data_IF_635600621116
#
_entry.id   IF_635600621116
#
_cell.length_a   1.000
_cell.length_b   1.000
_cell.length_c   1.000
_cell.angle_alpha   90.00
_cell.angle_beta   90.00
_cell.angle_gamma   90.00
#
_symmetry.space_group_name_H-M   'P 1'
#
loop_
_entity.id
_entity.type
_entity.pdbx_description
1 polymer ?
#
# COMPACT_ATOMS: atom_id res chain seq x y z
N UNK A 1 -18.59 0.13 -28.68
CA UNK A 1 -17.77 0.79 -29.58
C UNK A 1 -16.66 1.90 -29.40
N UNK A 2 -17.17 2.80 -27.94
CA UNK A 2 -16.19 3.90 -27.92
C UNK A 2 -15.07 2.99 -26.84
N UNK A 3 -14.90 2.46 -25.82
CA UNK A 3 -13.72 1.67 -25.30
C UNK A 3 -12.55 1.13 -26.35
N UNK A 4 -13.04 0.56 -27.28
CA UNK A 4 -12.22 0.12 -28.18
C UNK A 4 -11.25 0.61 -28.72
N UNK A 5 -11.69 1.83 -29.29
CA UNK A 5 -11.06 3.36 -29.89
C UNK A 5 -9.94 3.56 -28.76
N UNK A 6 -10.46 3.96 -27.77
CA UNK A 6 -9.75 4.36 -26.46
C UNK A 6 -8.43 3.60 -26.11
N UNK A 7 -8.40 2.34 -26.23
CA UNK A 7 -7.56 1.66 -26.73
C UNK A 7 -6.40 1.26 -27.62
N UNK A 8 -7.07 1.47 -28.65
CA UNK A 8 -6.14 1.51 -29.75
C UNK A 8 -6.10 2.92 -30.03
N UNK A 9 -6.13 4.30 -29.41
CA UNK A 9 -5.52 5.78 -29.12
C UNK A 9 -4.58 5.05 -28.13
N UNK A 10 -4.09 4.71 -26.97
CA UNK A 10 -3.37 4.42 -26.46
C UNK A 10 -2.45 3.66 -27.22
N UNK A 11 -2.56 2.52 -27.92
CA UNK A 11 -1.44 1.52 -28.59
C UNK A 11 -0.81 2.13 -29.43
N UNK A 12 -1.50 3.77 -30.48
CA UNK A 12 -0.66 4.39 -31.11
C UNK A 12 0.50 5.38 -30.96
N UNK A 13 0.86 5.57 -30.05
CA UNK A 13 2.20 6.27 -29.75
C UNK A 13 3.33 5.39 -29.39
N UNK A 14 4.52 5.50 -29.70
CA UNK A 14 5.18 4.83 -29.90
C UNK A 14 6.40 5.21 -28.79
N UNK A 15 5.96 5.84 -27.90
CA UNK A 15 6.69 6.53 -26.35
C UNK A 15 6.34 5.31 -25.60
N UNK A 16 7.26 5.20 -25.02
CA UNK A 16 7.40 3.50 -23.96
C UNK A 16 6.66 4.28 -22.90
N UNK A 17 5.37 2.91 -22.68
CA UNK A 17 4.73 3.17 -21.89
C UNK A 17 5.27 2.36 -19.88
N UNK A 18 5.53 3.66 -19.44
CA UNK A 18 6.32 3.94 -18.16
C UNK A 18 4.76 3.15 -17.42
N UNK A 19 5.53 1.84 -16.10
CA UNK A 19 4.94 1.52 -15.29
C UNK A 19 5.61 1.79 -13.79
N UNK A 20 5.21 2.45 -13.00
CA UNK A 20 5.15 2.56 -11.52
C UNK A 20 4.44 1.64 -10.81
N UNK A 21 5.55 1.03 -9.87
CA UNK A 21 5.08 0.00 -9.35
C UNK A 21 5.43 0.86 -6.97
N UNK A 22 4.89 0.78 -6.61
CA UNK A 22 4.95 1.63 -5.16
C UNK A 22 4.72 0.10 -4.44
N UNK A 23 6.20 -0.23 -3.44
CA UNK A 23 6.06 -1.32 -2.52
C UNK A 23 5.17 -0.48 -1.00
N UNK A 24 4.67 -1.60 -0.42
CA UNK A 24 4.10 -1.47 1.05
C UNK A 24 5.21 -1.03 1.85
N UNK A 25 5.18 -0.91 3.39
CA UNK A 25 6.80 -0.78 4.38
C UNK A 25 6.12 0.34 5.49
N UNK A 26 4.45 0.57 5.99
CA UNK A 26 4.22 1.42 6.46
C UNK A 26 4.66 2.46 7.01
N UNK A 27 5.24 3.18 7.79
CA UNK A 27 5.94 4.44 7.80
C UNK A 27 7.00 5.40 6.82
N UNK A 28 7.74 4.22 6.17
CA UNK A 28 8.66 4.41 5.61
C UNK A 28 8.44 5.13 4.12
N UNK A 29 7.20 4.55 3.72
CA UNK A 29 6.38 5.10 2.90
C UNK A 29 5.97 6.39 2.48
N UNK A 30 6.38 7.20 3.53
CA UNK A 30 6.56 8.83 3.54
C UNK A 30 7.41 8.98 2.20
N UNK A 31 8.57 8.42 2.17
CA UNK A 31 9.76 8.28 1.48
C UNK A 31 9.10 8.27 0.07
N UNK A 32 8.09 7.27 -0.44
CA UNK A 32 7.13 7.83 -1.88
C UNK A 32 7.21 9.01 -2.42
N UNK A 33 6.96 9.48 -1.47
CA UNK A 33 5.93 10.84 -1.71
C UNK A 33 7.56 12.20 -2.26
N UNK A 34 8.99 11.77 -1.82
CA UNK A 34 9.69 12.43 -2.71
C UNK A 34 10.02 11.46 -3.75
N UNK A 35 9.94 10.39 -4.22
CA UNK A 35 9.90 10.06 -5.31
C UNK A 35 8.71 10.69 -6.61
N UNK A 36 7.96 10.64 -5.59
CA UNK A 36 7.03 11.49 -6.85
C UNK A 36 6.80 12.70 -6.82
N UNK A 37 7.73 13.77 -5.62
CA UNK A 37 8.29 14.82 -6.00
C UNK A 37 9.07 14.85 -7.31
N UNK A 38 9.66 13.92 -7.55
CA UNK A 38 10.66 14.09 -8.73
C UNK A 38 10.35 13.24 -9.92
N UNK A 39 9.27 12.98 -9.96
CA UNK A 39 8.43 12.23 -11.08
C UNK A 39 7.89 13.53 -11.50
N UNK A 40 7.13 14.37 -11.02
CA UNK A 40 6.59 15.34 -10.89
C UNK A 40 7.15 16.30 -11.70
N UNK A 41 8.81 17.05 -11.00
CA UNK A 41 9.33 18.01 -11.23
C UNK A 41 9.58 17.61 -12.47
N UNK A 42 9.70 16.65 -13.24
CA UNK A 42 10.70 16.04 -14.28
C UNK A 42 9.42 15.61 -15.39
N UNK A 43 8.64 15.78 -14.63
CA UNK A 43 7.63 15.45 -15.65
C UNK A 43 7.61 13.21 -16.64
N UNK A 44 7.90 13.04 -15.67
CA UNK A 44 7.52 11.57 -16.05
C UNK A 44 6.06 11.16 -16.70
N UNK A 45 6.43 10.76 -17.90
CA UNK A 45 4.84 10.32 -18.41
C UNK A 45 4.43 8.95 -17.48
N UNK A 46 3.75 8.68 -16.64
CA UNK A 46 3.48 7.97 -15.92
C UNK A 46 1.92 7.10 -16.68
N UNK A 47 2.37 6.18 -17.03
CA UNK A 47 1.40 5.36 -17.80
C UNK A 47 0.16 4.31 -17.48
N UNK A 48 0.64 4.00 -16.18
CA UNK A 48 -0.31 2.78 -15.36
C UNK A 48 0.49 3.01 -14.05
N UNK A 49 -0.35 3.03 -12.82
CA UNK A 49 0.81 2.66 -11.60
C UNK A 49 0.17 1.61 -10.89
N UNK A 50 1.15 0.74 -9.53
CA UNK A 50 0.41 -0.19 -9.13
C UNK A 50 0.62 -0.20 -7.68
N UNK A 51 0.13 -0.60 -6.70
CA UNK A 51 0.69 -0.60 -5.25
C UNK A 51 -0.14 -1.52 -4.31
N UNK A 52 0.85 -1.27 -3.18
CA UNK A 52 0.66 -2.33 -2.08
C UNK A 52 0.46 -1.72 -0.88
N UNK A 53 -0.36 -1.83 0.21
CA UNK A 53 -0.34 -1.04 1.42
C UNK A 53 -0.18 0.42 1.04
N UNK A 54 0.85 0.88 2.25
CA UNK A 54 0.92 2.74 1.58
C UNK A 54 1.31 2.67 0.35
N UNK A 55 1.96 1.99 -0.78
CA UNK A 55 2.15 1.97 -1.96
C UNK A 55 0.79 2.01 -2.57
N UNK A 56 -0.13 1.60 -2.02
CA UNK A 56 -1.89 1.55 -2.82
C UNK A 56 -2.25 3.09 -2.62
N UNK A 57 -1.67 3.66 -1.96
CA UNK A 57 -2.07 4.97 -1.30
C UNK A 57 -1.10 6.38 -2.35
N UNK A 58 0.05 5.61 -2.85
CA UNK A 58 0.63 6.30 -3.67
C UNK A 58 0.16 6.04 -4.80
N UNK A 59 0.53 4.69 -5.04
CA UNK A 59 -0.94 4.60 -6.96
C UNK A 59 -1.90 5.00 -6.89
N UNK A 60 -2.68 5.16 -6.25
CA UNK A 60 -3.59 6.21 -6.16
C UNK A 60 -3.94 7.60 -6.27
N UNK A 61 -2.67 8.20 -5.55
CA UNK A 61 -2.37 9.45 -5.39
C UNK A 61 -2.28 10.07 -7.10
N UNK A 62 -1.04 9.23 -7.38
CA UNK A 62 -0.76 9.36 -8.77
C UNK A 62 -1.63 9.20 -10.07
N UNK A 63 -2.40 8.36 -9.71
CA UNK A 63 -3.48 7.67 -10.70
C UNK A 63 -4.34 8.66 -10.84
N UNK A 64 -4.61 9.71 -9.52
CA UNK A 64 -5.67 10.89 -9.43
C UNK A 64 -4.94 12.35 -9.94
N UNK A 65 -4.21 11.97 -10.31
CA UNK A 65 -2.73 13.23 -10.43
C UNK A 65 -2.61 14.42 -9.29
N UNK A 66 -3.01 13.56 -8.27
CA UNK A 66 -2.57 14.53 -6.53
C UNK A 66 -1.20 14.87 -6.47
N UNK A 67 -1.05 16.52 -6.58
CA UNK A 67 0.09 17.12 -5.97
C UNK A 67 1.15 16.24 -5.30
N UNK A 68 2.49 16.00 -4.76
CA UNK A 68 3.22 16.01 -4.13
C UNK A 68 3.04 16.49 -2.71
N UNK A 69 2.52 18.01 -2.78
CA UNK A 69 2.43 18.95 -1.94
C UNK A 69 1.09 18.51 -1.15
N UNK A 70 0.07 17.77 -1.71
CA UNK A 70 -1.42 17.37 -1.29
C UNK A 70 -1.21 16.42 -0.09
N UNK A 71 -0.30 15.05 -0.66
CA UNK A 71 0.48 14.34 0.48
C UNK A 71 1.42 14.74 1.47
N UNK A 72 1.85 15.53 1.57
CA UNK A 72 2.45 16.04 2.90
C UNK A 72 1.57 16.84 3.56
N UNK A 73 0.74 17.32 3.43
CA UNK A 73 -0.12 17.82 4.07
C UNK A 73 -1.12 16.64 4.76
N UNK A 74 -1.43 15.68 3.83
CA UNK A 74 -2.20 14.71 4.41
C UNK A 74 -1.14 13.75 5.79
N UNK A 75 0.23 13.57 5.35
CA UNK A 75 1.11 13.07 6.41
C UNK A 75 1.02 14.09 7.70
N UNK A 76 1.24 15.31 7.75
CA UNK A 76 1.37 16.29 8.70
C UNK A 76 0.35 16.30 9.54
N UNK A 77 -1.04 16.06 8.94
CA UNK A 77 -2.70 16.08 9.45
C UNK A 77 -2.72 14.64 10.71
N UNK A 78 -1.40 13.77 9.64
CA UNK A 78 -1.84 12.40 10.40
C UNK A 78 -1.30 12.26 11.77
N UNK A 79 -0.17 13.41 12.09
CA UNK A 79 0.88 12.85 12.91
C UNK A 79 0.23 13.59 14.41
N UNK A 80 -0.66 14.14 14.81
CA UNK A 80 -0.96 14.74 15.92
C UNK A 80 -2.14 13.93 16.92
N UNK A 81 -2.58 13.35 16.13
CA UNK A 81 -3.92 12.39 16.95
C UNK A 81 -3.75 10.98 16.78
N UNK A 82 -2.88 10.32 15.79
CA UNK A 82 -3.24 9.17 16.06
C UNK A 82 -2.26 8.51 16.59
N UNK A 83 -0.89 9.11 17.46
CA UNK A 83 -0.46 8.33 18.32
C UNK A 83 -1.27 8.35 19.63
N UNK A 84 -2.36 8.92 20.03
CA UNK A 84 -3.20 8.46 21.07
C UNK A 84 -4.05 7.38 20.80
N UNK A 85 -4.28 7.05 19.55
CA UNK A 85 -5.26 5.60 19.43
C UNK A 85 -4.23 4.77 19.54
N UNK A 86 -3.21 4.55 19.24
CA UNK A 86 -2.43 3.47 18.92
C UNK A 86 -1.57 3.11 20.50
N UNK A 87 -1.27 4.05 21.63
CA UNK A 87 -1.14 4.42 23.18
C UNK A 87 -2.60 3.60 23.64
N UNK A 88 -3.53 4.39 22.91
CA UNK A 88 -4.83 3.83 24.03
C UNK A 88 -5.38 2.28 23.67
N UNK A 89 -4.89 1.51 22.57
CA UNK A 89 -5.14 0.51 22.38
C UNK A 89 -4.14 -0.47 22.44
N UNK A 90 -2.69 -0.21 22.99
CA UNK A 90 -1.95 -1.40 23.76
C UNK A 90 -2.16 -1.37 24.85
N UNK A 91 -2.81 -0.98 25.59
CA UNK A 91 -4.00 -1.03 26.91
C UNK A 91 -5.24 -2.05 26.65
N UNK A 92 -5.54 -2.05 26.19
CA UNK A 92 -6.94 -2.76 25.39
C UNK A 92 -6.07 -4.30 25.20
N UNK A 93 -5.22 -4.44 24.60
CA UNK A 93 -4.72 -5.43 24.19
C UNK A 93 -3.57 -5.89 25.54
N UNK A 94 -3.35 -5.03 26.40
CA UNK A 94 -2.14 -6.01 27.70
C UNK A 94 -3.53 -5.79 28.92
N UNK A 95 -4.85 -5.35 28.94
CA UNK A 95 -5.90 -6.01 29.58
C UNK A 95 -6.88 -7.24 29.20
N UNK A 96 -6.75 -7.47 27.69
CA UNK A 96 -7.24 -8.88 27.18
C UNK A 96 -6.04 -10.11 27.98
N UNK A 97 -5.12 -9.68 28.04
CA UNK A 97 -3.66 -10.56 27.96
C UNK A 97 -3.98 -10.87 29.65
N UNK A 98 -4.33 -9.80 30.67
CA UNK A 98 -4.69 -9.98 32.22
C UNK A 98 -5.80 -10.69 31.97
N UNK A 99 -6.84 -10.43 31.83
CA UNK A 99 -8.24 -11.72 31.64
C UNK A 99 -8.30 -13.10 30.94
N UNK A 100 -7.48 -12.84 30.32
CA UNK A 100 -6.80 -14.48 29.99
C UNK A 100 -6.05 -15.24 31.10
N UNK A 101 -5.44 -14.52 31.89
CA UNK A 101 -4.58 -14.75 32.80
C UNK A 101 -5.63 -14.79 34.21
N UNK A 102 -6.57 -14.07 34.49
CA UNK A 102 -7.46 -14.40 35.29
C UNK A 102 -8.31 -15.52 35.45
N UNK A 103 -8.58 -16.17 34.08
CA UNK A 103 -9.74 -17.25 34.24
C UNK A 103 -11.07 -16.62 33.95
N UNK A 104 -11.06 -15.74 33.77
CA UNK A 104 -12.13 -15.13 33.88
C UNK A 104 -12.92 -15.17 32.10
N UNK A 105 -13.12 -16.24 31.45
CA UNK A 105 -13.15 -16.66 29.65
C UNK A 105 -14.37 -16.90 29.63
N UNK A 106 -15.12 -16.04 29.08
CA UNK A 106 -16.25 -16.63 28.26
C UNK A 106 -16.38 -15.88 27.00
N UNK A 107 -16.17 -16.68 26.38
CA UNK A 107 -16.44 -16.98 25.02
C UNK A 107 -17.19 -16.43 24.02
N UNK A 108 -18.44 -16.22 24.88
CA UNK A 108 -20.07 -15.70 24.06
C UNK A 108 -19.77 -13.92 23.93
N UNK A 109 -18.75 -13.06 24.96
CA UNK A 109 -19.08 -11.83 25.43
C UNK A 109 -17.87 -10.86 24.88
N UNK A 110 -16.85 -11.31 24.37
CA UNK A 110 -15.71 -10.52 24.71
C UNK A 110 -14.84 -10.03 23.28
N UNK A 111 -14.83 -9.07 22.43
CA UNK A 111 -14.36 -8.13 21.63
C UNK A 111 -12.73 -8.23 21.89
N UNK A 112 -11.68 -9.47 22.43
CA UNK A 112 -10.49 -9.51 22.91
C UNK A 112 -9.52 -9.82 22.01
N UNK A 113 -9.46 -9.43 20.40
CA UNK A 113 -9.27 -9.00 19.48
C UNK A 113 -8.94 -7.78 19.51
N UNK A 114 -9.02 -7.07 20.12
CA UNK A 114 -8.62 -5.52 19.60
C UNK A 114 -8.21 -5.11 18.82
N UNK A 115 -8.36 -5.98 17.22
CA UNK A 115 -7.94 -4.58 16.30
C UNK A 115 -8.17 -3.70 15.77
N UNK A 116 -7.70 -2.32 15.69
CA UNK A 116 -8.21 -0.96 15.52
C UNK A 116 -9.44 -1.32 14.25
N UNK A 117 -10.69 -1.11 14.34
CA UNK A 117 -11.92 -1.41 13.10
C UNK A 117 -11.05 -0.37 12.05
N UNK A 118 -10.75 0.67 12.25
CA UNK A 118 -10.36 1.36 11.18
C UNK A 118 -10.91 2.49 10.71
N UNK A 119 -12.08 2.83 11.08
CA UNK A 119 -13.39 3.88 10.40
C UNK A 119 -12.32 5.57 10.84
N UNK A 120 -11.95 5.79 11.44
CA UNK A 120 -11.01 6.81 11.19
C UNK A 120 -9.89 6.94 10.21
N UNK A 121 -9.15 5.73 9.89
CA UNK A 121 -8.54 5.78 8.82
C UNK A 121 -9.26 5.55 7.49
N UNK A 122 -10.45 5.09 7.52
CA UNK A 122 -11.45 5.06 6.49
C UNK A 122 -11.82 6.26 5.65
N UNK A 123 -12.05 6.68 6.82
CA UNK A 123 -12.63 8.65 7.58
C UNK A 123 -11.47 9.62 6.38
N UNK A 124 -10.26 9.26 6.52
CA UNK A 124 -9.23 10.40 6.32
C UNK A 124 -9.17 10.03 4.93
N UNK A 125 -8.83 8.50 4.49
CA UNK A 125 -8.88 7.96 3.13
C UNK A 125 -9.94 8.34 2.25
N UNK A 126 -11.10 8.45 3.14
CA UNK A 126 -12.46 8.76 2.12
C UNK A 126 -12.35 10.54 2.07
N UNK A 127 -11.84 11.47 3.07
CA UNK A 127 -11.62 12.66 2.24
C UNK A 127 -10.52 13.02 1.24
N UNK A 128 -9.94 12.16 1.22
CA UNK A 128 -8.45 12.61 0.47
C UNK A 128 -8.62 12.19 -0.99
N UNK A 129 -9.46 10.84 -1.01
CA UNK A 129 -9.75 10.13 -2.27
C UNK A 129 -11.34 10.39 -2.96
N UNK A 130 -12.29 10.68 -2.28
CA UNK A 130 -13.05 10.82 -2.11
C UNK A 130 -14.14 9.40 -2.40
N UNK A 131 -15.42 9.72 -2.57
CA UNK A 131 -16.48 8.41 -2.56
C UNK A 131 -16.41 7.79 -3.91
N UNK A 132 -15.92 8.30 -5.21
CA UNK A 132 -15.68 7.45 -6.42
C UNK A 132 -15.89 6.38 -6.79
N UNK A 133 -15.82 5.38 -7.31
CA UNK A 133 -15.69 4.23 -7.71
C UNK A 133 -14.06 3.96 -8.50
N UNK A 134 -13.54 3.18 -8.10
CA UNK A 134 -12.07 2.93 -8.71
C UNK A 134 -11.97 2.91 -10.18
N UNK A 135 -13.35 2.13 -10.96
CA UNK A 135 -13.88 2.14 -12.59
C UNK A 135 -13.68 3.30 -12.98
N UNK A 136 -14.12 4.73 -12.18
CA UNK A 136 -14.12 6.24 -13.02
C UNK A 136 -12.59 6.65 -12.75
N UNK A 137 -11.27 6.29 -12.11
CA UNK A 137 -10.09 6.70 -12.54
C UNK A 137 -9.50 7.00 -13.91
N UNK A 138 -9.06 7.87 -14.17
CA UNK A 138 -8.76 7.62 -15.62
C UNK A 138 -7.18 7.35 -15.88
N UNK A 139 -6.20 7.02 -15.09
CA UNK A 139 -5.53 6.62 -15.36
C UNK A 139 -5.27 5.20 -14.78
N UNK A 140 -5.16 4.22 -15.60
CA UNK A 140 -4.58 2.83 -14.76
C UNK A 140 -3.60 2.60 -13.72
N UNK A 141 -5.12 1.92 -12.74
CA UNK A 141 -4.50 1.62 -11.34
C UNK A 141 -4.59 0.45 -11.21
N UNK A 142 -3.61 -0.45 -10.17
CA UNK A 142 -3.86 -1.90 -9.72
C UNK A 142 -3.51 -2.00 -8.01
N UNK A 143 -4.16 -2.05 -7.40
CA UNK A 143 -4.21 -2.29 -5.99
C UNK A 143 -4.34 -3.45 -5.52
N UNK A 144 -3.13 -3.83 -4.75
CA UNK A 144 -3.47 -5.21 -4.06
C UNK A 144 -3.89 -5.61 -2.69
N UNK A 145 -4.50 -7.01 -2.89
CA UNK A 145 -4.70 -7.25 -1.35
C UNK A 145 -4.96 -8.44 -1.21
N UNK A 146 -5.34 -9.04 -0.07
CA UNK A 146 -5.45 -10.75 0.01
C UNK A 146 -6.90 -11.04 0.56
N UNK A 147 -7.31 -12.14 0.34
CA UNK A 147 -8.50 -12.55 0.63
C UNK A 147 -8.31 -13.28 1.14
N UNK A 148 -8.30 -13.34 2.90
CA UNK A 148 -7.59 -14.00 4.17
C UNK A 148 -8.07 -15.65 3.80
N UNK A 149 -10.00 -15.62 3.68
CA UNK A 149 -10.26 -17.20 3.94
C UNK A 149 -9.91 -17.63 3.02
N UNK A 150 -9.47 -17.92 1.69
CA UNK A 150 -9.00 -18.23 0.47
C UNK A 150 -7.03 -18.27 0.62
N UNK A 151 -6.66 -17.25 1.03
CA UNK A 151 -5.19 -16.90 0.80
C UNK A 151 -4.48 -16.29 -0.68
N UNK A 152 -5.92 -16.36 -1.35
CA UNK A 152 -5.40 -15.76 -2.81
C UNK A 152 -5.36 -14.65 -2.62
N UNK A 153 -4.13 -13.76 -3.57
CA UNK A 153 -4.46 -12.13 -3.95
C UNK A 153 -5.77 -11.94 -4.62
N UNK A 154 -5.97 -10.44 -4.35
CA UNK A 154 -7.37 -9.77 -4.78
C UNK A 154 -6.60 -8.23 -5.99
N UNK A 155 -7.28 -8.04 -6.83
CA UNK A 155 -6.51 -7.04 -7.49
C UNK A 155 -8.03 -6.20 -7.65
N UNK A 156 -7.56 -4.92 -6.94
CA UNK A 156 -8.46 -3.55 -7.08
C UNK A 156 -8.26 -3.17 -8.35
N UNK A 157 -9.30 -2.33 -9.40
CA UNK A 157 -8.31 -1.95 -10.60
C UNK A 157 -9.40 -1.57 -11.41
N UNK A 158 -9.30 -0.61 -12.63
CA UNK A 158 -10.10 0.40 -13.48
C UNK A 158 -9.49 -0.75 -14.18
N UNK A 159 -8.74 -1.17 -14.69
CA UNK A 159 -8.44 -2.12 -15.88
C UNK A 159 -8.71 -3.34 -16.12
N UNK A 160 -9.85 -3.83 -15.23
CA UNK A 160 -9.83 -5.63 -15.20
C UNK A 160 -9.79 -6.73 -16.39
N UNK A 161 -10.00 -6.37 -17.39
CA UNK A 161 -9.51 -6.37 -18.85
C UNK A 161 -7.76 -7.14 -18.75
N UNK A 162 -7.15 -6.48 -18.22
CA UNK A 162 -5.80 -6.74 -18.07
C UNK A 162 -5.43 -7.93 -17.38
N UNK A 163 -6.37 -8.71 -16.57
CA UNK A 163 -6.43 -9.82 -15.63
C UNK A 163 -7.00 -10.80 -15.81
N UNK A 164 -7.92 -11.15 -16.94
CA UNK A 164 -8.67 -12.38 -17.25
C UNK A 164 -8.29 -13.44 -17.04
N UNK A 165 -6.66 -13.75 -16.62
CA UNK A 165 -6.27 -14.66 -16.43
C UNK A 165 -5.40 -15.17 -14.94
N UNK A 166 -5.93 -14.03 -14.36
CA UNK A 166 -5.80 -13.92 -12.93
C UNK A 166 -6.16 -14.98 -11.92
N UNK A 167 -5.88 -15.56 -11.16
CA UNK A 167 -6.20 -16.89 -10.31
C UNK A 167 -6.87 -16.49 -9.38
N UNK A 168 -6.77 -15.19 -8.46
CA UNK A 168 -7.48 -14.58 -7.52
C UNK A 168 -8.53 -14.02 -8.04
N UNK A 169 -8.89 -13.29 -7.02
CA UNK A 169 -10.02 -11.91 -7.63
C UNK A 169 -9.82 -10.64 -7.95
N UNK A 170 -10.59 -10.18 -9.12
CA UNK A 170 -10.30 -9.33 -9.75
C UNK A 170 -11.80 -8.01 -10.01
N UNK A 171 -11.72 -7.23 -8.86
CA UNK A 171 -12.51 -6.19 -8.73
C UNK A 171 -12.85 -4.84 -8.99
N UNK A 172 -13.35 -4.55 -10.13
CA UNK A 172 -13.50 -2.99 -10.82
C UNK A 172 -14.40 -2.11 -10.04
N UNK A 173 -15.45 -2.52 -9.45
CA UNK A 173 -16.37 -1.99 -9.23
C UNK A 173 -16.12 -1.82 -6.93
N UNK A 174 -15.66 -0.85 -6.47
CA UNK A 174 -15.62 -0.61 -5.53
C UNK A 174 -15.02 0.13 -5.32
N UNK A 175 -15.32 1.49 -4.46
CA UNK A 175 -14.95 3.06 -3.57
C UNK A 175 -13.56 2.82 -3.60
N UNK A 176 -12.97 3.78 -4.54
CA UNK A 176 -10.89 3.84 -4.51
C UNK A 176 -10.79 3.83 -2.98
N UNK A 177 -11.59 4.88 -1.96
CA UNK A 177 -10.71 4.90 -0.70
C UNK A 177 -11.24 3.04 0.12
N UNK A 178 -12.34 2.97 -0.43
CA UNK A 178 -12.15 1.33 0.38
C UNK A 178 -11.81 0.28 -0.05
N UNK A 179 -11.00 0.29 -1.87
CA UNK A 179 -9.64 -0.52 -2.06
C UNK A 179 -8.34 -0.31 -2.08
N UNK A 180 -8.52 0.89 -1.01
CA UNK A 180 -7.20 1.52 -0.26
C UNK A 180 -7.07 1.09 1.23
N UNK A 181 -8.15 1.57 1.57
CA UNK A 181 -8.67 0.69 2.97
C UNK A 181 -8.49 -0.44 2.98
N UNK A 182 -8.86 -1.55 2.09
CA UNK A 182 -8.74 -2.79 2.23
C UNK A 182 -7.25 -3.20 2.25
N UNK A 183 -6.16 -2.77 0.91
CA UNK A 183 -4.81 -2.78 1.14
C UNK A 183 -3.90 -2.67 2.21
N UNK A 184 -4.32 -1.67 3.03
CA UNK A 184 -3.68 -1.04 4.61
C UNK A 184 -4.22 -1.77 5.65
N UNK A 185 -4.67 -2.73 5.92
CA UNK A 185 -5.68 -3.23 6.52
C UNK A 185 -4.31 -5.09 7.33
N UNK A 186 -3.23 -3.88 8.01
CA UNK A 186 -2.23 -4.62 8.26
C UNK A 186 -2.35 -6.30 9.68
N UNK A 187 -2.41 -7.29 9.22
CA UNK A 187 -3.26 -7.70 10.40
C UNK A 187 -2.52 -7.47 11.85
N UNK A 188 -2.72 -7.57 13.21
CA UNK A 188 -2.62 -7.58 14.24
C UNK A 188 -2.70 -6.15 14.68
N UNK A 189 -2.99 -5.17 13.72
CA UNK A 189 -2.84 -3.95 13.78
C UNK A 189 -4.77 -2.77 13.18
N UNK A 190 -4.79 -3.50 12.04
CA UNK A 190 -6.34 -3.41 11.87
C UNK A 190 -7.14 -4.46 11.05
N UNK A 191 -8.50 -4.19 11.32
CA UNK A 191 -9.25 -5.54 10.77
C UNK A 191 -9.40 -5.31 9.05
N UNK A 192 -9.66 -6.17 8.60
CA UNK A 192 -9.58 -6.57 7.76
C UNK A 192 -11.24 -6.05 6.55
N UNK A 193 -11.41 -5.69 5.25
CA UNK A 193 -12.44 -5.34 4.77
C UNK A 193 -13.55 -6.42 4.21
N UNK A 194 -14.49 -6.26 4.69
CA UNK A 194 -15.59 -7.15 4.27
C UNK A 194 -15.84 -6.24 2.88
N UNK A 195 -15.74 -6.92 1.87
CA UNK A 195 -16.85 -6.22 0.85
C UNK A 195 -17.14 -7.36 -0.56
N UNK A 196 -18.26 -7.61 -0.62
CA UNK A 196 -18.89 -8.32 -1.41
C UNK A 196 -18.81 -9.87 -0.64
N UNK A 197 -18.00 -11.13 -1.45
CA UNK A 197 -17.69 -12.13 -0.64
C UNK A 197 -16.22 -12.26 -0.05
N UNK A 198 -15.52 -11.21 -0.01
CA UNK A 198 -14.51 -11.12 0.11
C UNK A 198 -13.60 -10.79 1.65
N UNK A 199 -13.01 -11.30 2.31
CA UNK A 199 -12.29 -10.56 3.56
C UNK A 199 -11.02 -10.25 3.47
N UNK A 200 -10.57 -8.69 3.22
CA UNK A 200 -9.51 -8.55 2.33
C UNK A 200 -8.27 -7.76 3.33
N UNK A 201 -7.27 -8.49 3.59
CA UNK A 201 -6.33 -7.73 4.31
C UNK A 201 -5.36 -7.06 3.77
N UNK A 202 -4.41 -6.56 3.83
CA UNK A 202 -2.73 -6.05 3.38
C UNK A 202 -2.35 -6.75 2.18
N UNK A 203 -2.34 -6.51 1.00
CA UNK A 203 -1.65 -7.38 0.22
C UNK A 203 -0.07 -7.42 0.06
N UNK A 204 0.65 -6.69 1.41
CA UNK A 204 1.99 -6.94 1.26
C UNK A 204 2.62 -8.40 1.36
N UNK A 205 1.20 -8.99 1.85
CA UNK A 205 1.59 -10.56 2.61
C UNK A 205 2.23 -11.14 1.56
N UNK A 206 1.59 -11.23 0.33
CA UNK A 206 1.38 -12.33 -0.63
C UNK A 206 2.50 -11.08 -1.68
N UNK A 207 2.25 -10.04 -2.19
CA UNK A 207 3.24 -9.32 -2.97
C UNK A 207 2.92 -7.44 -2.58
N UNK A 208 4.24 -7.73 -1.64
CA UNK A 208 4.69 -6.26 -1.47
C UNK A 208 5.01 -5.40 -2.50
N UNK A 209 5.49 -5.74 -3.52
CA UNK A 209 6.15 -5.42 -4.62
C UNK A 209 5.73 -5.63 -6.29
N UNK A 210 4.04 -5.05 -6.27
CA UNK A 210 3.17 -5.44 -7.51
C UNK A 210 3.73 -4.96 -8.58
N UNK A 211 4.95 -5.11 -9.34
CA UNK A 211 5.46 -4.76 -10.81
C UNK A 211 4.66 -5.64 -11.38
N UNK A 212 4.03 -6.76 -11.51
CA UNK A 212 3.70 -7.85 -12.41
C UNK A 212 2.46 -6.92 -12.92
N UNK A 213 1.69 -6.08 -11.97
CA UNK A 213 0.51 -5.50 -12.43
C UNK A 213 0.66 -4.40 -13.42
N UNK A 214 1.72 -3.74 -13.11
CA UNK A 214 1.66 -2.44 -14.66
C UNK A 214 2.41 -3.31 -15.76
N UNK A 215 2.91 -4.58 -15.22
CA UNK A 215 3.45 -5.60 -16.43
C UNK A 215 2.48 -6.04 -17.48
N UNK A 216 1.34 -6.74 -16.78
CA UNK A 216 -0.22 -7.21 -17.05
C UNK A 216 -0.95 -5.96 -17.65
N UNK A 217 -0.69 -4.70 -17.48
CA UNK A 217 -1.77 -3.43 -17.67
C UNK A 217 -0.91 -3.20 -19.52
N UNK A 218 -0.02 -3.98 -19.38
CA UNK A 218 1.06 -3.77 -20.99
C UNK A 218 2.07 -2.46 -21.05
N UNK A 219 2.71 -2.01 -19.65
CA UNK A 219 3.90 -1.05 -19.57
C UNK A 219 4.85 -2.08 -19.71
N UNK A 220 5.69 -1.39 -20.53
CA UNK A 220 7.04 -1.68 -21.18
C UNK A 220 8.69 -1.60 -20.31
N UNK A 221 8.52 -0.34 -20.08
CA UNK A 221 9.24 0.38 -18.94
C UNK A 221 8.80 0.35 -17.40
N UNK A 222 9.09 -0.18 -16.97
CA UNK A 222 8.88 -0.73 -15.21
C UNK A 222 9.93 -0.17 -14.08
N UNK A 223 9.57 0.35 -13.47
CA UNK A 223 10.07 1.27 -12.13
C UNK A 223 9.34 1.22 -10.97
N UNK A 224 10.24 0.15 -10.08
CA UNK A 224 9.80 -0.09 -8.84
C UNK A 224 10.34 0.62 -7.43
N UNK A 225 10.03 1.34 -6.70
CA UNK A 225 9.50 2.12 -5.83
C UNK A 225 9.58 1.51 -4.41
N UNK A 226 10.67 0.97 -3.49
CA UNK A 226 10.99 0.70 -2.48
C UNK A 226 11.11 0.88 -1.02
N UNK A 227 10.66 1.18 -0.75
CA UNK A 227 10.96 1.44 0.99
C UNK A 227 11.12 0.65 1.96
N UNK A 228 10.42 -1.03 1.81
CA UNK A 228 10.73 -1.87 2.97
C UNK A 228 12.74 -2.48 3.11
N UNK A 229 12.97 -2.47 4.39
CA UNK A 229 14.04 -3.05 4.71
C UNK A 229 14.50 -4.44 5.78
N UNK A 230 14.63 -5.07 5.44
CA UNK A 230 14.84 -6.15 6.08
C UNK A 230 14.98 -6.04 7.97
N UNK A 231 14.40 -6.18 9.15
CA UNK A 231 15.05 -5.75 10.25
C UNK A 231 16.34 -6.53 10.45
N UNK A 232 17.40 -6.00 11.28
CA UNK A 232 18.61 -6.81 11.68
C UNK A 232 18.25 -8.60 12.48
N UNK A 233 19.44 -9.03 12.29
CA UNK A 233 19.52 -10.64 12.31
C UNK A 233 19.07 -10.78 13.56
N UNK A 234 19.49 -9.97 14.67
CA UNK A 234 19.53 -10.14 16.17
C UNK A 234 18.91 -10.08 16.97
N UNK A 235 17.85 -9.27 16.91
CA UNK A 235 16.43 -9.51 17.42
C UNK A 235 15.75 -10.52 17.76
N UNK A 236 15.24 -11.44 18.65
CA UNK A 236 14.85 -12.53 18.75
C UNK A 236 13.27 -11.83 19.31
N UNK A 237 11.94 -12.34 18.67
CA UNK A 237 10.76 -12.26 19.32
C UNK A 237 10.22 -11.81 20.70
N UNK A 238 9.29 -10.87 21.57
CA UNK A 238 9.51 -11.06 22.56
C UNK A 238 7.70 -11.30 22.69
N UNK A 239 7.34 -12.75 23.24
CA UNK A 239 6.08 -12.93 22.89
C UNK A 239 5.13 -13.05 22.40
N UNK A 240 4.03 -13.87 22.07
CA UNK A 240 3.34 -14.49 21.01
C UNK A 240 2.67 -12.88 20.05
N UNK A 241 2.25 -11.63 20.43
CA UNK A 241 2.38 -10.61 19.49
C UNK A 241 3.54 -9.99 18.58
N UNK A 242 4.92 -10.29 19.18
CA UNK A 242 6.09 -9.85 18.55
C UNK A 242 6.36 -11.16 17.64
N UNK A 243 6.29 -12.28 17.96
CA UNK A 243 6.21 -13.04 17.25
C UNK A 243 5.04 -13.43 15.63
N UNK A 244 4.34 -12.68 15.93
CA UNK A 244 2.72 -12.43 14.84
C UNK A 244 3.28 -11.50 13.72
N UNK A 245 4.01 -10.18 14.33
CA UNK A 245 4.40 -9.30 13.96
C UNK A 245 5.91 -10.00 13.00
N UNK A 246 6.60 -10.09 13.57
CA UNK A 246 7.50 -11.07 13.00
C UNK A 246 7.31 -11.79 11.97
N UNK A 247 6.81 -12.48 11.91
CA UNK A 247 5.82 -13.75 10.91
C UNK A 247 5.08 -12.79 9.60
N UNK A 248 4.67 -11.73 10.29
CA UNK A 248 4.11 -10.98 9.20
C UNK A 248 5.66 -10.37 8.10
N UNK A 249 6.14 -9.90 9.05
CA UNK A 249 7.50 -9.06 8.36
C UNK A 249 8.03 -9.78 7.28
N UNK A 250 8.30 -11.01 8.38
CA UNK A 250 9.25 -12.39 7.16
C UNK A 250 8.58 -12.50 6.17
N UNK A 251 6.85 -12.51 5.95
CA UNK A 251 6.14 -13.00 4.71
C UNK A 251 6.50 -11.60 4.07
N UNK A 252 5.88 -10.39 4.30
CA UNK A 252 6.40 -9.18 3.27
C UNK A 252 7.87 -9.08 2.82
N UNK A 253 8.64 -9.12 3.38
CA UNK A 253 10.04 -9.38 3.02
C UNK A 253 10.54 -10.53 1.94
N UNK A 254 10.02 -11.56 2.40
CA UNK A 254 9.73 -12.43 1.27
C UNK A 254 9.23 -12.55 -0.13
N UNK A 255 8.31 -11.73 -0.05
CA UNK A 255 7.55 -11.31 -1.18
C UNK A 255 9.06 -11.18 -2.47
N UNK A 256 9.63 -11.86 -3.65
CA UNK A 256 9.75 -12.01 -4.32
C UNK A 256 9.44 -10.74 -6.15
N UNK A 257 9.92 -10.54 -6.65
CA UNK A 257 9.50 -9.82 -7.63
C UNK A 257 9.18 -11.30 -8.90
N UNK A 258 7.98 -11.30 -8.87
CA UNK A 258 7.19 -12.06 -10.45
C UNK A 258 8.17 -11.44 -11.73
N UNK A 259 7.90 -10.62 -11.43
CA UNK A 259 8.60 -9.94 -12.76
C UNK A 259 9.97 -8.58 -12.76
N UNK A 260 10.92 -8.81 -13.16
CA UNK A 260 12.29 -8.08 -12.95
C UNK A 260 11.75 -6.68 -13.51
N UNK A 261 12.10 -5.53 -12.27
CA UNK A 261 11.52 -4.48 -12.92
C UNK A 261 12.93 -3.64 -13.78
N UNK A 262 13.00 -2.49 -14.49
CA UNK A 262 13.64 -2.01 -15.63
C UNK A 262 14.66 -1.24 -14.47
N UNK A 263 14.47 -0.56 -13.55
CA UNK A 263 14.54 0.55 -12.73
C UNK A 263 14.18 0.12 -11.54
N UNK A 264 14.70 0.18 -10.21
CA UNK A 264 14.31 0.38 -9.35
C UNK A 264 15.33 1.32 -8.59
N UNK A 265 14.16 2.26 -7.78
CA UNK A 265 14.14 3.42 -6.73
C UNK A 265 14.23 2.98 -5.29
N UNK A 266 15.45 2.87 -4.57
CA UNK A 266 15.66 2.45 -3.00
C UNK A 266 16.18 3.69 -2.53
N UNK A 267 15.49 4.21 -2.02
CA UNK A 267 15.76 5.36 -0.82
C UNK A 267 16.18 4.72 0.82
N UNK A 268 17.75 4.72 0.92
CA UNK A 268 18.50 4.66 1.93
C UNK A 268 17.74 4.67 3.51
N UNK A 269 16.60 4.21 3.66
CA UNK A 269 15.52 4.49 5.14
C UNK A 269 16.58 4.06 6.30
N UNK A 270 16.82 4.87 7.17
CA UNK A 270 17.02 4.28 8.14
C UNK A 270 16.16 3.22 8.99
N UNK A 271 16.64 2.62 10.09
CA UNK A 271 15.78 1.59 10.66
C UNK A 271 14.49 2.50 11.03
N UNK A 272 13.39 2.82 11.01
CA UNK A 272 12.04 3.68 11.72
C UNK A 272 11.12 2.58 12.00
N UNK A 273 10.62 2.80 13.70
CA UNK A 273 9.05 1.77 13.67
C UNK A 273 8.69 2.45 13.98
N UNK A 274 7.67 1.65 13.87
CA UNK A 274 6.14 1.97 13.79
C UNK A 274 5.72 2.98 14.88
N UNK A 275 5.33 4.23 14.68
CA UNK A 275 5.10 5.32 15.33
C UNK A 275 5.72 6.73 15.40
N UNK A 276 7.15 6.72 14.82
CA UNK A 276 7.87 7.49 15.13
C UNK A 276 7.75 8.92 13.54
N UNK A 277 6.94 9.59 13.80
CA UNK A 277 6.49 10.83 12.82
C UNK A 277 7.47 11.60 12.82
N UNK A 278 8.04 12.21 13.49
CA UNK A 278 9.33 13.53 14.04
C UNK A 278 10.08 13.05 12.84
N UNK A 279 10.05 12.44 11.77
CA UNK A 279 11.18 12.23 10.82
C UNK A 279 10.30 12.20 9.48
N UNK A 280 9.37 13.02 9.08
CA UNK A 280 8.21 13.13 7.83
C UNK A 280 9.04 13.85 6.80
N UNK A 281 9.82 14.82 7.21
CA UNK A 281 10.86 15.57 6.28
C UNK A 281 12.19 15.13 5.91
N UNK A 282 12.42 14.62 6.89
CA UNK A 282 13.81 13.16 6.69
C UNK A 282 13.65 12.29 5.49
N UNK A 283 12.70 11.84 6.13
CA UNK A 283 11.98 10.64 4.93
C UNK A 283 11.89 10.99 3.53
N UNK A 284 10.90 12.41 3.03
CA UNK A 284 10.54 12.44 2.02
C UNK A 284 11.86 12.75 1.20
N UNK A 285 12.73 13.90 1.95
CA UNK A 285 14.38 14.26 1.31
C UNK A 285 14.51 12.78 0.75
N UNK A 286 14.75 12.07 1.53
CA UNK A 286 15.73 10.63 0.86
C UNK A 286 15.50 9.99 0.32
N UNK A 287 13.48 9.75 -0.03
CA UNK A 287 12.82 9.53 -1.12
C UNK A 287 13.27 10.73 -2.61
N UNK A 288 13.48 11.58 -2.29
CA UNK A 288 13.53 12.42 -3.58
C UNK A 288 15.45 12.53 -3.81
N UNK A 289 16.18 12.53 -3.00
CA UNK A 289 17.45 12.11 -3.15
C UNK A 289 17.75 10.59 -3.96
N UNK A 290 17.14 9.44 -3.99
CA UNK A 290 17.30 8.10 -4.25
C UNK A 290 16.47 8.47 -5.39
N UNK A 291 15.64 9.59 -5.73
CA UNK A 291 15.29 9.40 -7.40
C UNK A 291 16.29 10.45 -7.97
N UNK A 292 16.82 11.28 -7.29
CA UNK A 292 17.99 11.78 -8.45
C UNK A 292 19.11 11.19 -8.74
N UNK A 293 19.56 10.45 -7.71
CA UNK A 293 20.63 9.08 -8.10
C UNK A 293 20.79 8.57 -9.61
N UNK A 294 18.96 8.23 -9.95
CA UNK A 294 18.81 7.42 -10.95
C UNK A 294 17.97 8.52 -12.18
N UNK A 295 18.19 10.14 -12.06
CA UNK A 295 17.16 10.55 -12.87
C UNK A 295 18.06 10.66 -14.29
N UNK A 296 19.00 10.17 -14.54
CA UNK A 296 19.69 10.48 -15.79
C UNK A 296 18.84 9.29 -16.65
N UNK A 297 18.92 7.97 -15.88
CA UNK A 297 18.51 6.83 -16.36
C UNK A 297 16.91 6.76 -16.67
N UNK A 298 16.06 7.78 -16.63
CA UNK A 298 14.44 8.71 -16.35
C UNK A 298 14.39 9.30 -17.63
N UNK A 299 15.08 10.20 -17.88
CA UNK A 299 15.27 10.56 -18.85
C UNK A 299 15.39 10.40 -20.59
#
# INVERSE_FOLDING_TARGET
MHIFRKLEYYVKRGDKYVGVSFSGGGQRGIAHIGVIKGFQRDNIPISAVSGSSVGAIMAAAVAKGKDYKDLIEVVNTLNQKDILDIRINIWSIIKGYFGLLLGNFSLENTNYWSLLKGERLTRIIKQIFGEENISNVKTPLAITAVDINTGLDTIFTNVPQAFRDFEGLVISEIPLYLAIRASISIPLVYRGVNYQEGYFIDGGLTNNIPVFLVRKIGCKKIISVEVTKRPPFDSKPLGIIDLGSRVITVAVDNSKYSVVPDIVIRPNIPTVHLGNFNKTKELIDLGYKAYLEIRENLL
#
